data_IF_618644641385
#
_entry.id   IF_618644641385
#
_cell.length_a   1.000
_cell.length_b   1.000
_cell.length_c   1.000
_cell.angle_alpha   90.00
_cell.angle_beta   90.00
_cell.angle_gamma   90.00
#
_symmetry.space_group_name_H-M   'P 1'
#
loop_
_entity.id
_entity.type
_entity.pdbx_description
1 polymer ?
#
# COMPACT_ATOMS: atom_id res chain seq x y z
N UNK A 1 0.14 11.58 -15.74
CA UNK A 1 0.10 11.79 -13.99
C UNK A 1 -0.12 10.16 -13.50
N UNK A 2 1.00 10.25 -12.20
CA UNK A 2 0.97 8.43 -12.05
C UNK A 2 0.24 8.06 -10.96
N UNK A 3 -0.67 7.31 -10.52
CA UNK A 3 -1.53 6.63 -10.37
C UNK A 3 -0.94 5.57 -9.06
N UNK A 4 -1.23 6.10 -7.47
CA UNK A 4 -0.88 5.42 -6.43
C UNK A 4 -2.25 5.62 -5.64
N UNK A 5 -2.30 3.85 -5.74
CA UNK A 5 -3.27 2.92 -4.32
C UNK A 5 -2.41 3.21 -3.03
N UNK A 6 -3.24 4.17 -2.41
CA UNK A 6 -3.08 4.32 -0.94
C UNK A 6 -3.63 2.95 -0.16
N UNK A 7 -3.17 2.37 0.53
CA UNK A 7 -3.88 1.50 1.64
C UNK A 7 -3.53 1.80 2.91
N UNK A 8 -3.87 2.38 3.44
CA UNK A 8 -4.22 2.95 5.03
C UNK A 8 -5.36 2.78 5.51
N UNK A 9 -5.27 2.39 6.71
CA UNK A 9 -6.84 2.39 8.24
C UNK A 9 -7.07 3.36 8.52
N UNK A 10 -5.56 4.26 8.49
CA UNK A 10 -6.07 5.31 9.50
C UNK A 10 -6.48 6.33 9.31
N UNK A 11 -7.60 7.11 9.39
CA UNK A 11 -8.07 8.04 8.37
C UNK A 11 -7.27 9.11 8.23
N UNK A 12 -7.08 9.89 9.75
CA UNK A 12 -6.10 11.08 9.88
C UNK A 12 -4.18 10.82 9.10
N UNK A 13 -4.04 9.73 9.00
CA UNK A 13 -2.75 9.25 8.31
C UNK A 13 -2.92 9.24 6.57
N UNK A 14 -4.07 8.38 6.44
CA UNK A 14 -4.70 8.40 4.90
C UNK A 14 -5.00 9.58 4.67
N UNK A 15 -5.44 10.82 5.11
CA UNK A 15 -5.69 11.94 5.17
C UNK A 15 -4.77 12.90 4.32
N UNK A 16 -3.20 12.90 5.17
CA UNK A 16 -2.28 13.47 5.24
C UNK A 16 -1.43 13.21 4.24
N UNK A 17 -1.28 11.88 4.00
CA UNK A 17 -0.16 11.07 3.02
C UNK A 17 -1.09 11.42 1.74
N UNK A 18 -2.59 11.41 1.59
CA UNK A 18 -2.98 11.49 0.13
C UNK A 18 -3.22 12.85 -0.37
N UNK A 19 -3.07 13.59 1.06
CA UNK A 19 -3.08 15.45 0.40
C UNK A 19 -1.15 15.79 0.26
N UNK A 20 -0.55 15.31 0.74
CA UNK A 20 1.01 15.46 0.41
C UNK A 20 0.93 14.71 -1.35
N UNK A 21 0.60 14.08 -1.52
CA UNK A 21 0.95 13.03 -2.66
C UNK A 21 -0.05 13.91 -3.74
N UNK A 22 -0.83 14.16 -3.65
CA UNK A 22 -1.58 14.79 -4.23
C UNK A 22 -1.04 16.17 -4.65
N UNK A 23 -0.48 16.60 -3.43
CA UNK A 23 -0.10 18.43 -4.32
C UNK A 23 1.26 17.74 -4.51
N UNK A 24 2.16 16.37 -4.96
CA UNK A 24 3.32 16.68 -5.58
C UNK A 24 2.75 16.17 -7.34
N UNK A 25 1.43 16.22 -7.54
CA UNK A 25 0.60 16.19 -8.91
C UNK A 25 0.70 14.33 -8.98
N UNK A 26 0.64 13.33 -7.71
CA UNK A 26 -0.28 12.09 -7.90
C UNK A 26 -1.55 12.44 -8.14
N UNK A 27 -1.99 11.06 -8.63
CA UNK A 27 -3.61 10.96 -8.55
C UNK A 27 -3.62 9.86 -7.87
N UNK A 28 -4.36 9.91 -6.57
CA UNK A 28 -4.05 9.32 -5.87
C UNK A 28 -5.84 8.30 -5.05
N UNK A 29 -5.60 6.75 -5.47
CA UNK A 29 -6.41 6.35 -5.28
C UNK A 29 -6.55 5.76 -3.49
N UNK A 30 -7.61 6.03 -3.07
CA UNK A 30 -7.38 5.58 -1.40
C UNK A 30 -8.57 4.71 -1.32
N UNK A 31 -8.65 3.15 -0.88
CA UNK A 31 -8.74 1.88 -0.26
C UNK A 31 -9.80 2.34 1.32
N UNK A 32 -11.21 2.28 0.93
CA UNK A 32 -12.01 2.25 1.97
C UNK A 32 -12.59 0.62 2.81
N UNK A 33 -12.91 0.18 1.78
CA UNK A 33 -13.08 -1.11 1.88
C UNK A 33 -11.97 -2.46 1.93
N UNK A 34 -11.56 -2.68 3.06
CA UNK A 34 -10.34 -3.12 3.14
C UNK A 34 -10.37 -4.79 3.12
N UNK A 35 -11.42 -5.52 2.77
CA UNK A 35 -11.89 -6.41 1.94
C UNK A 35 -11.59 -6.61 0.62
N UNK A 36 -11.68 -5.05 -0.28
CA UNK A 36 -11.62 -4.92 -1.65
C UNK A 36 -10.46 -4.39 -2.28
N UNK A 37 -9.38 -4.47 -0.99
CA UNK A 37 -7.86 -4.22 -1.88
C UNK A 37 -7.35 -4.63 -3.15
N UNK A 38 -7.54 -6.16 -3.52
CA UNK A 38 -7.22 -6.40 -4.78
C UNK A 38 -8.21 -6.01 -5.62
N UNK A 39 -9.75 -6.20 -5.80
CA UNK A 39 -10.33 -5.51 -6.37
C UNK A 39 -10.16 -4.28 -6.93
N UNK A 40 -10.01 -3.15 -6.21
CA UNK A 40 -9.51 -1.67 -6.64
C UNK A 40 -7.97 -1.80 -6.54
N UNK A 41 -7.44 -2.39 -6.20
CA UNK A 41 -5.99 -2.47 -7.02
C UNK A 41 -6.48 -3.02 -8.93
N UNK A 42 -6.90 -3.89 -8.68
CA UNK A 42 -7.15 -4.52 -10.93
C UNK A 42 -7.99 -3.46 -11.44
N UNK A 43 -8.85 -2.84 -10.70
CA UNK A 43 -9.79 -1.51 -11.48
C UNK A 43 -8.92 -0.15 -11.40
N UNK A 44 -7.86 0.08 -10.39
CA UNK A 44 -6.89 1.58 -10.64
C UNK A 44 -6.18 1.63 -11.31
N UNK A 45 -5.28 -0.21 -11.57
CA UNK A 45 -4.28 0.23 -12.12
C UNK A 45 -2.89 0.80 -11.80
N UNK A 46 -2.66 0.86 -10.42
CA UNK A 46 -1.61 1.88 -9.81
C UNK A 46 -0.39 1.33 -10.78
N UNK A 47 0.45 2.63 -10.23
CA UNK A 47 1.61 2.97 -10.63
C UNK A 47 2.82 2.13 -9.98
N UNK A 48 2.16 2.51 -8.53
CA UNK A 48 2.99 2.34 -7.13
C UNK A 48 1.74 1.74 -5.92
N UNK A 49 1.92 1.24 -5.39
CA UNK A 49 1.16 0.78 -4.01
C UNK A 49 1.52 1.13 -2.78
N UNK A 50 1.11 2.29 -2.05
CA UNK A 50 1.31 2.36 -0.31
C UNK A 50 1.01 1.87 0.46
N UNK A 51 1.19 0.73 1.24
CA UNK A 51 0.22 -0.08 1.78
C UNK A 51 0.91 -0.08 3.53
N UNK A 52 0.16 0.08 4.14
CA UNK A 52 0.13 -0.14 5.58
C UNK A 52 0.39 -1.27 5.93
N UNK A 53 1.09 -1.56 6.81
CA UNK A 53 1.48 -3.30 7.62
C UNK A 53 -0.05 -4.15 8.39
N UNK A 54 -0.23 -2.73 9.44
CA UNK A 54 -1.21 -3.18 10.38
C UNK A 54 -2.45 -2.64 9.91
N UNK A 55 -3.42 -3.21 8.74
CA UNK A 55 -4.36 -3.30 8.21
C UNK A 55 -5.29 -4.36 8.77
N UNK A 56 -6.81 -4.10 9.45
CA UNK A 56 -7.77 -4.61 9.66
C UNK A 56 -8.18 -5.68 8.95
N UNK A 57 -8.41 -6.98 9.11
CA UNK A 57 -8.81 -8.15 8.80
C UNK A 57 -7.45 -9.22 8.00
N UNK A 58 -7.13 -8.48 7.33
CA UNK A 58 -5.54 -8.93 6.05
C UNK A 58 -4.50 -7.80 6.29
N UNK A 59 -3.51 -8.59 6.84
CA UNK A 59 -2.27 -7.29 6.69
C UNK A 59 -1.93 -6.75 5.97
N UNK A 60 -0.74 -6.04 5.68
CA UNK A 60 -0.25 -5.66 4.55
C UNK A 60 0.87 -6.42 3.65
N UNK A 61 0.71 -7.38 4.31
CA UNK A 61 1.89 -8.52 3.77
C UNK A 61 1.15 -9.82 3.06
N UNK A 62 -0.22 -10.11 3.61
CA UNK A 62 -1.15 -10.68 2.92
C UNK A 62 -1.68 -10.00 1.51
N UNK A 63 -2.11 -8.94 1.30
CA UNK A 63 -2.24 -8.12 0.00
C UNK A 63 -0.90 -8.02 -0.85
N UNK A 64 0.39 -7.49 0.07
CA UNK A 64 1.68 -7.77 -1.09
C UNK A 64 1.85 -9.28 -1.55
N UNK A 65 1.64 -10.29 -1.30
CA UNK A 65 1.33 -11.33 -1.83
C UNK A 65 0.98 -11.53 -2.73
N UNK A 66 -0.87 -11.30 -2.50
CA UNK A 66 -1.79 -11.29 -3.68
C UNK A 66 -1.50 -10.57 -4.85
N UNK A 67 -1.04 -9.34 -4.94
CA UNK A 67 -0.85 -8.46 -6.04
C UNK A 67 0.15 -8.96 -6.41
N UNK A 68 1.47 -9.73 -6.05
CA UNK A 68 2.69 -9.98 -6.66
C UNK A 68 2.15 -11.34 -7.48
N UNK A 69 0.81 -12.17 -7.00
CA UNK A 69 0.51 -13.33 -8.06
C UNK A 69 0.12 -12.79 -9.19
N UNK A 70 -0.13 -11.39 -9.37
CA UNK A 70 -0.52 -10.49 -10.79
C UNK A 70 0.20 -9.47 -11.54
N UNK A 71 0.62 -8.70 -10.52
CA UNK A 71 1.46 -7.81 -10.88
C UNK A 71 3.31 -7.96 -10.02
N UNK A 72 3.70 -6.66 -11.05
CA UNK A 72 5.19 -6.73 -10.13
C UNK A 72 5.56 -5.36 -10.35
N UNK A 73 3.92 -4.56 -9.99
CA UNK A 73 4.17 -3.24 -9.52
C UNK A 73 4.61 -2.80 -8.11
N UNK A 74 5.75 -1.62 -8.46
CA UNK A 74 6.06 -1.45 -7.06
C UNK A 74 5.49 -1.10 -5.84
N UNK A 75 5.53 -2.02 -4.84
CA UNK A 75 4.91 -1.51 -3.29
C UNK A 75 6.04 -1.15 -2.57
N UNK A 76 5.68 -0.43 -1.27
CA UNK A 76 5.80 0.63 -0.38
C UNK A 76 5.40 0.00 0.36
N UNK A 77 5.95 -0.55 1.85
CA UNK A 77 5.12 -0.24 3.11
C UNK A 77 5.31 0.72 3.86
N UNK A 78 4.45 1.24 4.33
CA UNK A 78 3.82 2.53 5.19
C UNK A 78 4.03 1.89 6.57
N UNK A 79 4.39 1.85 7.72
CA UNK A 79 5.00 1.42 9.04
C UNK A 79 5.38 2.26 9.73
N UNK A 80 4.26 2.24 11.12
CA UNK A 80 4.91 2.86 12.25
C UNK A 80 5.74 1.93 13.17
N UNK A 81 5.59 0.35 12.63
CA UNK A 81 6.85 -0.37 13.41
C UNK A 81 8.28 0.00 12.90
N UNK A 82 9.23 -0.56 13.81
CA UNK A 82 10.61 -0.44 13.20
C UNK A 82 11.39 -1.24 13.57
N UNK A 83 10.70 -2.85 13.78
CA UNK A 83 11.71 -3.56 13.66
C UNK A 83 12.16 -4.17 12.90
N UNK A 84 13.33 -4.41 12.80
CA UNK A 84 14.15 -5.67 11.81
C UNK A 84 13.41 -7.01 11.24
N UNK A 85 12.37 -7.24 12.20
CA UNK A 85 12.11 -8.57 11.54
C UNK A 85 10.59 -8.50 10.53
N UNK A 86 10.24 -6.90 10.78
CA UNK A 86 9.03 -6.16 10.13
C UNK A 86 9.58 -6.29 8.35
N UNK A 87 10.51 -5.41 8.68
CA UNK A 87 11.72 -5.22 7.60
C UNK A 87 11.87 -6.50 6.48
N UNK A 88 11.96 -7.76 7.53
CA UNK A 88 12.62 -8.66 6.88
C UNK A 88 11.63 -9.80 6.31
N UNK A 89 10.51 -9.32 6.97
CA UNK A 89 9.28 -10.23 6.27
C UNK A 89 8.65 -9.19 5.39
N UNK A 90 8.63 -7.83 5.35
CA UNK A 90 8.28 -7.65 4.13
C UNK A 90 9.09 -7.35 2.83
N UNK A 91 10.27 -7.74 2.79
CA UNK A 91 11.44 -8.19 1.67
C UNK A 91 10.70 -9.39 1.21
N UNK A 92 11.00 -10.45 2.23
CA UNK A 92 10.75 -12.09 1.29
C UNK A 92 9.02 -11.76 1.03
N UNK A 93 8.18 -11.08 1.73
CA UNK A 93 7.30 -11.06 0.36
C UNK A 93 6.59 -10.30 -0.47
N UNK A 94 8.04 -9.83 -1.08
CA UNK A 94 8.12 -9.20 -2.43
C UNK A 94 7.65 -7.52 -2.67
N UNK A 95 8.11 -7.00 -1.46
CA UNK A 95 8.05 -5.74 -1.10
C UNK A 95 9.37 -4.88 -2.05
N UNK A 96 9.20 -4.00 -2.55
CA UNK A 96 10.11 -3.30 -2.92
C UNK A 96 10.92 -2.26 -1.95
N UNK A 97 10.22 -1.87 -1.48
CA UNK A 97 10.65 -0.85 -0.20
C UNK A 97 10.00 -1.01 0.89
N UNK A 98 11.01 -0.25 1.82
CA UNK A 98 10.43 -0.15 3.30
C UNK A 98 10.16 1.43 3.83
N UNK A 99 8.68 1.78 3.85
CA UNK A 99 8.82 3.31 4.80
C UNK A 99 8.66 3.03 5.65
#
# INVERSE_FOLDING_TARGET
MHKILLVEDDPVIRQQVGKMLSEWGFEVVMVEDFMEVLTLFVQSEPHLVLMDIGLPLFNGYHWCQEIRKISKVPIMFLSSRDQAMDIVMAINMGADDFV
#
